data_IF_282875567025
#
_entry.id   IF_282875567025
#
_cell.length_a   1.000
_cell.length_b   1.000
_cell.length_c   1.000
_cell.angle_alpha   90.00
_cell.angle_beta   90.00
_cell.angle_gamma   90.00
#
_symmetry.space_group_name_H-M   'P 1'
#
loop_
_entity.id
_entity.type
_entity.pdbx_description
1 polymer ?
#
# COMPACT_ATOMS: atom_id res chain seq x y z
N UNK A 1 -3.97 17.42 14.59
CA UNK A 1 -3.43 15.68 14.64
C UNK A 1 -2.32 15.92 14.19
N UNK A 2 -1.29 14.66 15.14
CA UNK A 2 -0.22 14.49 15.10
C UNK A 2 -0.03 13.56 13.58
N UNK A 3 0.89 14.01 12.64
CA UNK A 3 0.98 12.38 11.35
C UNK A 3 1.43 11.67 12.33
N UNK A 4 0.76 10.22 12.12
CA UNK A 4 1.02 9.30 12.52
C UNK A 4 2.23 8.45 11.89
N UNK A 5 3.34 8.41 12.51
CA UNK A 5 4.65 7.29 11.75
C UNK A 5 4.44 6.14 11.43
N UNK A 6 4.53 5.69 10.45
CA UNK A 6 4.46 4.51 9.68
C UNK A 6 5.84 3.29 9.87
N UNK A 7 7.24 3.82 10.85
CA UNK A 7 8.21 3.07 10.83
C UNK A 7 7.63 1.95 11.84
N UNK A 8 8.02 1.27 11.22
CA UNK A 8 8.15 -0.47 12.17
C UNK A 8 6.10 -1.03 12.03
N UNK A 9 5.35 -0.05 11.17
CA UNK A 9 4.16 -0.18 11.16
C UNK A 9 3.86 -1.81 10.22
N UNK A 10 2.42 -2.27 10.32
CA UNK A 10 1.63 -2.67 8.83
C UNK A 10 0.62 -2.55 8.93
N UNK A 11 0.93 -2.23 7.53
CA UNK A 11 -0.81 -1.40 7.07
C UNK A 11 -0.97 -2.26 6.28
N UNK A 12 -2.34 -2.09 5.56
CA UNK A 12 -2.95 -2.65 5.17
C UNK A 12 -3.76 -1.87 3.87
N UNK A 13 -3.37 -1.35 2.47
CA UNK A 13 -3.86 -0.42 1.98
C UNK A 13 -4.88 -1.16 0.61
N UNK A 14 -5.56 -0.41 0.99
CA UNK A 14 -6.78 -0.73 0.16
C UNK A 14 -7.10 -0.29 -1.25
N UNK A 15 -7.41 -0.95 -2.12
CA UNK A 15 -8.44 -0.67 -3.20
C UNK A 15 -9.66 -0.65 -3.47
N UNK A 16 -10.47 -0.11 -4.93
CA UNK A 16 -11.14 -0.77 -5.21
C UNK A 16 -11.41 -1.69 -6.55
N UNK A 17 -10.99 -1.18 -7.77
CA UNK A 17 -10.27 -2.19 -8.85
C UNK A 17 -8.76 -2.12 -9.19
N UNK A 18 -8.37 -3.13 -9.26
CA UNK A 18 -6.80 -3.17 -9.73
C UNK A 18 -6.75 -3.39 -11.30
N UNK A 19 -6.30 -2.85 -12.22
CA UNK A 19 -6.35 -2.79 -13.63
C UNK A 19 -4.86 -3.69 -13.83
N UNK A 20 -4.31 -2.92 -13.94
CA UNK A 20 -2.64 -3.08 -14.55
C UNK A 20 -2.22 -3.07 -13.34
N UNK A 21 -2.25 -2.61 -12.35
CA UNK A 21 -1.07 -2.86 -11.02
C UNK A 21 -0.31 -1.71 -10.75
N UNK A 22 -0.32 -0.87 -11.73
CA UNK A 22 0.87 0.21 -11.67
C UNK A 22 0.84 1.42 -10.77
N UNK A 23 -0.78 1.65 -10.34
CA UNK A 23 -0.85 2.46 -9.35
C UNK A 23 -0.43 2.14 -7.88
N UNK A 24 -0.84 0.23 -7.74
CA UNK A 24 -0.56 -0.06 -6.06
C UNK A 24 0.84 -0.70 -6.18
N UNK A 25 1.76 -0.49 -7.10
CA UNK A 25 3.00 -0.75 -7.13
C UNK A 25 4.04 0.04 -6.95
N UNK A 26 3.38 1.66 -7.83
CA UNK A 26 4.16 3.25 -7.32
C UNK A 26 3.73 3.16 -5.76
N UNK A 27 2.68 3.02 -5.23
CA UNK A 27 2.42 3.44 -4.01
C UNK A 27 2.69 2.73 -3.30
N UNK A 28 2.96 1.25 -3.59
CA UNK A 28 4.07 0.22 -2.47
C UNK A 28 5.14 0.30 -2.44
N UNK A 29 6.24 0.94 -4.02
CA UNK A 29 7.41 1.50 -3.55
C UNK A 29 7.88 2.16 -2.80
N UNK A 30 7.20 3.37 -2.97
CA UNK A 30 7.21 4.47 -1.44
C UNK A 30 7.27 4.27 -0.45
N UNK A 31 6.14 3.30 0.09
CA UNK A 31 6.11 2.96 1.41
C UNK A 31 7.05 2.12 1.82
N UNK A 32 7.57 0.86 1.04
CA UNK A 32 8.79 0.11 1.31
C UNK A 32 9.79 0.92 1.58
N UNK A 33 10.07 2.27 1.24
CA UNK A 33 10.93 2.87 1.95
C UNK A 33 11.22 3.41 3.26
N UNK A 34 10.02 2.67 3.77
CA UNK A 34 9.50 3.44 4.92
C UNK A 34 10.47 2.14 5.95
N UNK A 35 11.64 2.45 7.08
CA UNK A 35 12.08 1.60 7.65
C UNK A 35 10.98 0.63 8.37
N UNK A 36 11.22 -0.44 8.54
CA UNK A 36 10.23 -1.77 9.54
C UNK A 36 8.94 -1.28 8.59
N UNK A 37 8.76 -1.14 7.77
CA UNK A 37 7.31 -0.89 7.48
C UNK A 37 6.76 -2.50 6.93
N UNK A 38 5.93 -2.99 7.43
CA UNK A 38 4.88 -4.26 6.28
C UNK A 38 3.63 -3.35 5.66
N UNK A 39 3.09 -4.31 4.40
CA UNK A 39 2.57 -4.09 3.70
C UNK A 39 1.94 -5.41 3.33
N UNK A 40 0.43 -4.83 3.81
CA UNK A 40 -0.52 -5.70 2.90
C UNK A 40 -1.49 -5.24 2.20
N UNK A 41 -1.50 -6.06 1.10
CA UNK A 41 -2.68 -5.41 -0.25
C UNK A 41 -4.26 -5.73 -0.07
N UNK A 42 -5.17 -5.44 -0.61
CA UNK A 42 -6.21 -6.04 -0.66
C UNK A 42 -7.07 -5.08 -1.59
N UNK A 43 -8.01 -5.76 -3.01
CA UNK A 43 -8.68 -5.15 -3.78
C UNK A 43 -9.64 -5.47 -3.63
N UNK A 44 -10.84 -5.10 -4.40
CA UNK A 44 -12.08 -5.98 -4.12
C UNK A 44 -12.06 -6.31 -5.87
N UNK A 45 -11.89 -5.84 -6.39
CA UNK A 45 -11.59 -6.49 -8.18
C UNK A 45 -10.64 -6.57 -8.68
N UNK A 46 -10.54 -7.31 -9.88
CA UNK A 46 -9.36 -7.50 -10.90
C UNK A 46 -9.64 -6.99 -12.30
N UNK A 47 -9.46 -5.90 -13.17
CA UNK A 47 -9.43 -5.63 -14.16
C UNK A 47 -8.58 -5.79 -14.75
N UNK A 48 -7.87 -6.96 -16.24
CA UNK A 48 -7.12 -7.06 -16.87
C UNK A 48 -6.71 -5.86 -17.91
#
# INVERSE_FOLDING_TARGET
REPATLENQHILLVDDVVTTGSTLEAAATKLLTIPGLKLSLFTLAYAP
#
